data_IF_293967720484
#
_entry.id   IF_293967720484
#
_cell.length_a   1.000
_cell.length_b   1.000
_cell.length_c   1.000
_cell.angle_alpha   90.00
_cell.angle_beta   90.00
_cell.angle_gamma   90.00
#
_symmetry.space_group_name_H-M   'P 1'
#
loop_
_entity.id
_entity.type
_entity.pdbx_description
1 polymer ?
#
# COMPACT_ATOMS: atom_id res chain seq x y z
N UNK A 1 -13.81 -10.66 40.07
CA UNK A 1 -14.00 -11.37 38.49
C UNK A 1 -13.78 -12.00 38.11
N UNK A 2 -13.64 -13.23 37.97
CA UNK A 2 -12.63 -14.11 37.17
C UNK A 2 -12.63 -14.96 35.61
N UNK A 3 -12.43 -14.15 34.84
CA UNK A 3 -12.37 -14.44 33.41
C UNK A 3 -11.40 -15.05 32.53
N UNK A 4 -10.12 -15.63 33.93
CA UNK A 4 -8.80 -16.06 33.11
C UNK A 4 -9.47 -17.63 33.76
N UNK A 5 -9.54 -18.80 32.26
CA UNK A 5 -9.77 -20.03 32.81
C UNK A 5 -11.28 -20.41 32.19
N UNK A 6 -11.94 -19.37 32.13
CA UNK A 6 -13.54 -19.18 31.66
C UNK A 6 -13.90 -19.15 30.28
N UNK A 7 -14.68 -19.80 29.55
CA UNK A 7 -15.34 -19.49 28.59
C UNK A 7 -15.87 -18.54 28.27
N UNK A 8 -15.32 -17.25 27.85
CA UNK A 8 -16.57 -16.07 27.86
C UNK A 8 -16.51 -16.03 26.45
N UNK A 9 -18.21 -15.53 26.39
CA UNK A 9 -18.98 -15.11 24.75
C UNK A 9 -18.55 -14.42 24.31
N UNK A 10 -17.77 -14.22 23.19
CA UNK A 10 -17.27 -12.54 22.16
C UNK A 10 -18.80 -12.22 22.28
N UNK A 11 -18.24 -10.28 22.30
CA UNK A 11 -19.49 -9.80 22.48
C UNK A 11 -20.38 -9.62 20.82
N UNK A 12 -19.35 -9.71 19.78
CA UNK A 12 -20.06 -9.14 18.38
C UNK A 12 -20.23 -10.83 18.09
N UNK A 13 -19.96 -11.50 18.41
CA UNK A 13 -20.84 -13.28 17.52
C UNK A 13 -21.46 -13.10 17.23
N UNK A 14 -22.75 -12.86 18.16
CA UNK A 14 -24.01 -13.27 17.34
C UNK A 14 -24.16 -12.41 16.14
N UNK A 15 -23.62 -10.80 16.27
CA UNK A 15 -24.04 -9.72 15.20
C UNK A 15 -23.83 -10.53 13.87
N UNK A 16 -22.01 -11.02 14.02
CA UNK A 16 -21.39 -11.62 13.17
C UNK A 16 -22.53 -12.63 12.12
N UNK A 17 -22.55 -13.99 13.04
CA UNK A 17 -23.39 -15.07 12.76
C UNK A 17 -24.50 -15.05 12.23
N UNK A 18 -25.77 -13.32 12.97
CA UNK A 18 -26.40 -13.54 12.30
C UNK A 18 -26.79 -12.09 11.33
N UNK A 19 -25.38 -11.80 10.64
CA UNK A 19 -25.43 -11.10 9.25
C UNK A 19 -25.96 -9.46 9.87
N UNK A 20 -26.05 -9.26 11.32
CA UNK A 20 -26.13 -8.05 11.42
C UNK A 20 -24.92 -7.02 12.37
N UNK A 21 -23.34 -7.90 11.85
CA UNK A 21 -22.72 -6.64 11.43
C UNK A 21 -22.28 -5.67 10.63
N UNK A 22 -22.15 -4.37 11.22
CA UNK A 22 -21.53 -3.84 10.25
C UNK A 22 -20.32 -3.21 10.22
N UNK A 23 -19.65 -3.27 8.59
CA UNK A 23 -18.29 -3.06 8.50
C UNK A 23 -18.35 -1.96 8.22
N UNK A 24 -16.98 -1.12 7.64
CA UNK A 24 -16.83 0.26 7.12
C UNK A 24 -17.22 -0.18 5.36
N UNK A 25 -17.50 -1.18 4.86
CA UNK A 25 -17.98 -0.86 3.79
C UNK A 25 -19.56 -1.10 3.34
N UNK A 26 -20.27 -1.38 4.75
CA UNK A 26 -22.05 -1.52 4.54
C UNK A 26 -22.50 0.08 5.13
N UNK A 27 -21.09 1.10 5.86
CA UNK A 27 -21.91 2.55 6.13
C UNK A 27 -22.23 3.23 4.56
N UNK A 28 -23.23 3.62 4.57
CA UNK A 28 -23.92 4.97 3.76
C UNK A 28 -24.06 6.23 4.30
N UNK A 29 -23.82 6.99 3.85
CA UNK A 29 -23.78 8.31 4.22
C UNK A 29 -24.55 9.46 3.41
N UNK A 30 -25.99 10.09 3.21
CA UNK A 30 -25.64 11.02 2.17
C UNK A 30 -24.45 12.27 1.42
N UNK A 31 -24.52 11.69 -0.38
CA UNK A 31 -23.48 12.49 -0.70
C UNK A 31 -22.73 11.66 -0.45
N UNK A 32 -22.09 10.28 -0.18
CA UNK A 32 -21.00 9.95 -0.33
C UNK A 32 -20.80 9.62 -1.58
N UNK A 33 -19.20 9.71 -1.87
CA UNK A 33 -18.94 9.75 -3.08
C UNK A 33 -18.24 7.99 -2.69
N UNK A 34 -17.98 7.43 -4.47
CA UNK A 34 -17.11 6.09 -4.43
C UNK A 34 -16.02 6.49 -4.96
N UNK A 35 -14.26 5.59 -4.86
CA UNK A 35 -13.28 5.86 -5.02
C UNK A 35 -13.15 4.78 -5.59
N UNK A 36 -11.98 4.77 -6.81
CA UNK A 36 -11.64 3.42 -7.36
C UNK A 36 -9.90 3.93 -7.39
N UNK A 37 -8.89 3.38 -7.06
CA UNK A 37 -7.43 3.70 -7.59
C UNK A 37 -7.20 3.36 -9.05
N UNK A 38 -5.84 4.29 -9.27
CA UNK A 38 -5.26 3.69 -10.77
C UNK A 38 -4.36 3.12 -10.09
N UNK A 39 -4.23 1.91 -10.63
CA UNK A 39 -2.35 1.51 -9.89
C UNK A 39 -1.57 1.49 -11.16
N UNK A 40 -0.66 1.19 -10.63
CA UNK A 40 1.14 0.52 -11.54
C UNK A 40 0.70 -0.66 -12.24
N UNK A 41 0.91 -0.53 -13.31
CA UNK A 41 1.60 -1.53 -14.46
C UNK A 41 2.32 -2.46 -14.00
N UNK A 42 3.29 -1.57 -13.91
CA UNK A 42 4.66 -1.49 -13.97
C UNK A 42 5.10 -1.77 -12.09
N UNK A 43 6.31 -2.52 -12.21
CA UNK A 43 6.48 -2.77 -10.26
C UNK A 43 7.47 -1.59 -10.35
N UNK A 44 8.47 -1.59 -11.32
CA UNK A 44 9.25 -0.35 -11.08
C UNK A 44 9.46 0.27 -12.75
N UNK A 45 8.85 1.60 -13.11
CA UNK A 45 9.02 2.31 -14.12
C UNK A 45 9.31 3.91 -13.14
N UNK A 46 9.72 4.88 -13.90
CA UNK A 46 9.26 6.51 -13.98
C UNK A 46 7.88 6.54 -14.34
N UNK A 47 6.97 7.37 -14.35
CA UNK A 47 5.68 7.89 -14.50
C UNK A 47 6.47 9.37 -15.66
N UNK A 48 5.88 9.17 -16.40
CA UNK A 48 6.56 10.57 -17.91
C UNK A 48 5.45 11.11 -17.60
N UNK A 49 3.62 10.80 -17.16
CA UNK A 49 2.82 11.93 -17.70
C UNK A 49 1.54 10.92 -17.09
N UNK A 50 0.93 11.94 -16.49
CA UNK A 50 -0.54 10.90 -16.26
C UNK A 50 -1.44 11.93 -16.65
N UNK A 51 -2.74 11.74 -17.89
CA UNK A 51 -3.24 12.13 -18.32
C UNK A 51 -4.75 11.74 -17.93
N UNK A 52 -5.81 12.50 -17.10
CA UNK A 52 -6.70 12.55 -16.16
C UNK A 52 -8.02 13.34 -17.18
N UNK A 53 -7.68 13.76 -17.91
CA UNK A 53 -8.81 14.46 -18.48
C UNK A 53 -10.77 13.68 -19.18
N UNK A 54 -10.04 12.79 -20.00
CA UNK A 54 -11.03 11.98 -19.94
C UNK A 54 -11.78 11.31 -19.09
N UNK A 55 -10.77 11.08 -18.31
CA UNK A 55 -11.68 10.13 -16.67
C UNK A 55 -12.55 11.40 -15.88
N UNK A 56 -11.77 12.67 -15.88
CA UNK A 56 -12.36 13.67 -15.09
C UNK A 56 -14.09 14.43 -15.84
N UNK A 57 -13.60 14.36 -17.15
CA UNK A 57 -14.91 14.55 -17.98
C UNK A 57 -16.09 13.64 -18.23
N UNK A 58 -15.85 12.05 -17.20
CA UNK A 58 -16.75 11.51 -17.43
C UNK A 58 -18.21 12.08 -16.41
N UNK A 59 -19.61 12.05 -17.32
CA UNK A 59 -20.89 11.95 -16.40
C UNK A 59 -20.27 11.41 -15.05
N UNK A 60 -21.01 11.80 -13.83
CA UNK A 60 -20.95 11.66 -12.64
C UNK A 60 -19.70 11.47 -11.67
N UNK A 61 -18.65 11.74 -12.08
CA UNK A 61 -17.19 11.82 -11.91
C UNK A 61 -17.33 13.13 -10.50
N UNK A 62 -16.91 13.28 -9.44
CA UNK A 62 -16.48 14.19 -9.22
C UNK A 62 -15.42 15.05 -8.76
N UNK A 63 -14.17 14.31 -8.60
CA UNK A 63 -12.78 14.73 -9.31
C UNK A 63 -11.95 13.27 -9.24
N UNK A 64 -10.89 13.67 -10.05
CA UNK A 64 -9.42 12.65 -10.40
C UNK A 64 -8.37 13.50 -9.77
N UNK A 65 -7.93 12.71 -8.48
CA UNK A 65 -6.58 12.96 -7.30
C UNK A 65 -5.50 12.45 -7.89
N UNK A 66 -4.45 13.00 -8.25
CA UNK A 66 -2.77 12.62 -8.13
C UNK A 66 -1.86 12.87 -7.17
N UNK A 67 -0.47 12.41 -7.17
CA UNK A 67 0.14 13.50 -5.87
C UNK A 67 0.21 14.62 -6.14
N UNK A 68 0.13 15.46 -7.17
CA UNK A 68 0.00 17.54 -7.62
C UNK A 68 -0.94 17.48 -6.88
N UNK A 69 -2.12 16.55 -6.45
CA UNK A 69 -3.11 17.34 -5.71
C UNK A 69 -3.02 17.23 -3.95
N UNK A 70 -2.10 16.95 -3.74
CA UNK A 70 -1.99 16.61 -2.17
C UNK A 70 -1.14 17.97 -1.73
N UNK A 71 -1.75 18.31 -0.79
CA UNK A 71 -1.24 19.24 0.04
C UNK A 71 -0.34 19.61 0.93
N UNK A 72 -0.44 18.43 1.08
CA UNK A 72 0.77 18.13 2.84
C UNK A 72 1.84 17.09 2.27
N UNK A 73 2.15 16.68 3.14
CA UNK A 73 2.96 15.34 3.45
C UNK A 73 2.64 14.28 2.23
N UNK A 74 3.29 14.15 1.41
CA UNK A 74 2.97 12.98 0.19
C UNK A 74 3.61 11.51 0.65
N UNK A 75 4.53 11.33 1.62
CA UNK A 75 4.62 10.17 2.49
C UNK A 75 4.04 9.86 3.57
N UNK A 76 3.87 8.82 3.81
CA UNK A 76 3.09 8.13 5.22
C UNK A 76 4.34 6.60 5.80
N UNK A 77 3.98 6.52 6.78
CA UNK A 77 4.62 5.05 7.42
C UNK A 77 4.25 5.33 8.89
N UNK A 78 4.40 4.28 9.35
CA UNK A 78 4.49 3.91 10.89
C UNK A 78 5.50 4.15 11.82
N UNK A 79 6.42 3.31 11.33
CA UNK A 79 7.81 3.05 11.58
C UNK A 79 9.01 4.07 10.72
N UNK A 80 9.02 4.40 9.67
CA UNK A 80 9.78 4.76 8.66
C UNK A 80 8.59 5.61 8.10
N UNK A 81 9.12 6.79 7.17
CA UNK A 81 8.27 7.07 6.43
C UNK A 81 9.06 7.45 5.20
N UNK A 82 8.06 5.86 4.84
CA UNK A 82 8.84 5.44 3.23
C UNK A 82 7.59 5.25 1.92
N UNK A 83 6.76 5.19 2.99
CA UNK A 83 5.24 5.13 1.57
C UNK A 83 5.16 6.40 0.79
N UNK A 84 4.98 6.45 -0.36
CA UNK A 84 4.09 7.53 -0.99
C UNK A 84 2.49 6.99 -0.76
N UNK A 85 1.80 8.13 -0.37
CA UNK A 85 0.30 8.06 -0.63
C UNK A 85 -0.31 7.89 -1.98
N UNK A 86 0.46 8.40 -2.81
CA UNK A 86 0.47 8.75 -4.25
C UNK A 86 1.37 8.44 -5.03
N UNK A 87 1.83 7.24 -6.11
CA UNK A 87 3.19 7.58 -6.37
C UNK A 87 3.43 9.01 -7.57
N UNK A 88 4.15 9.90 -7.30
CA UNK A 88 4.44 10.69 -7.82
C UNK A 88 4.73 10.72 -9.61
N UNK A 89 6.55 10.16 -8.87
CA UNK A 89 7.35 10.14 -10.55
C UNK A 89 8.01 9.00 -10.73
N UNK A 90 7.54 7.78 -9.49
CA UNK A 90 8.15 6.50 -9.89
C UNK A 90 7.44 5.53 -9.43
N UNK A 91 7.10 4.48 -10.31
CA UNK A 91 6.23 3.43 -9.55
C UNK A 91 7.55 2.48 -8.68
N UNK A 92 7.13 1.66 -7.61
CA UNK A 92 8.17 1.25 -6.82
C UNK A 92 7.74 -0.05 -6.39
N UNK A 93 6.38 -0.67 -6.77
CA UNK A 93 5.98 -2.08 -6.46
C UNK A 93 4.65 -2.12 -7.20
N UNK A 94 4.52 -3.23 -7.73
CA UNK A 94 3.38 -4.03 -8.92
C UNK A 94 1.54 -3.50 -8.12
N UNK A 95 1.31 -2.35 -8.36
CA UNK A 95 -0.17 -1.91 -7.66
C UNK A 95 0.41 -0.74 -7.16
N UNK A 96 1.42 0.24 -7.04
CA UNK A 96 1.27 1.31 -6.44
C UNK A 96 0.27 2.45 -7.14
N UNK A 97 -0.26 3.09 -6.39
CA UNK A 97 -1.69 3.67 -6.69
C UNK A 97 -0.67 5.13 -7.42
N UNK A 98 -1.17 5.34 -8.17
CA UNK A 98 -1.07 6.79 -9.24
C UNK A 98 -1.94 7.58 -9.47
N UNK A 99 -3.53 7.10 -9.26
CA UNK A 99 -4.11 8.47 -9.26
C UNK A 99 -5.48 7.76 -8.20
N UNK A 100 -6.85 8.70 -7.64
CA UNK A 100 -7.62 7.93 -7.51
C UNK A 100 -8.51 8.84 -7.63
N UNK A 101 -9.93 8.03 -8.46
CA UNK A 101 -10.86 8.47 -8.77
C UNK A 101 -12.18 8.42 -7.94
N UNK A 102 -12.99 9.65 -7.74
CA UNK A 102 -13.88 9.85 -6.88
C UNK A 102 -15.50 9.65 -7.71
N UNK A 103 -16.27 8.99 -7.48
CA UNK A 103 -17.64 9.25 -8.43
C UNK A 103 -18.91 8.76 -7.72
N UNK A 104 -20.06 9.22 -8.37
CA UNK A 104 -21.33 9.03 -7.60
C UNK A 104 -21.95 8.09 -7.48
N UNK A 105 -21.12 6.47 -8.15
CA UNK A 105 -21.42 4.85 -8.01
C UNK A 105 -20.36 4.44 -8.30
N UNK A 106 -20.11 3.27 -7.55
CA UNK A 106 -19.24 2.20 -7.75
C UNK A 106 -18.61 2.25 -9.39
N UNK A 107 -19.35 1.94 -9.92
CA UNK A 107 -19.64 1.60 -11.64
C UNK A 107 -18.94 2.96 -12.09
N UNK A 108 -19.21 4.03 -11.80
CA UNK A 108 -18.42 5.22 -12.36
C UNK A 108 -17.36 5.43 -12.38
N UNK A 109 -17.03 5.41 -10.78
CA UNK A 109 -15.45 5.16 -10.79
C UNK A 109 -14.66 4.28 -11.40
N UNK A 110 -15.29 3.03 -11.52
CA UNK A 110 -14.67 1.63 -11.88
C UNK A 110 -13.95 2.25 -13.58
N UNK A 111 -15.26 2.57 -14.17
CA UNK A 111 -15.69 2.64 -15.60
C UNK A 111 -14.25 3.94 -16.17
N UNK A 112 -14.60 5.50 -14.72
CA UNK A 112 -13.63 6.26 -15.05
C UNK A 112 -11.78 6.01 -14.88
N UNK A 113 -11.71 4.91 -13.93
CA UNK A 113 -10.74 4.86 -13.79
C UNK A 113 -9.58 4.24 -15.04
N UNK A 114 -10.43 3.80 -15.66
CA UNK A 114 -10.19 3.08 -17.30
C UNK A 114 -9.67 3.92 -18.16
N UNK A 115 -9.86 4.92 -17.92
CA UNK A 115 -10.14 6.34 -19.15
C UNK A 115 -8.52 6.98 -18.29
N UNK A 116 -8.09 7.19 -17.38
CA UNK A 116 -6.83 7.77 -16.93
C UNK A 116 -5.24 6.97 -17.37
N UNK A 117 -5.06 7.50 -18.27
CA UNK A 117 -3.55 7.21 -18.69
C UNK A 117 -2.54 7.56 -18.75
N UNK A 118 -1.52 6.70 -18.14
CA UNK A 118 -0.06 6.77 -17.77
C UNK A 118 0.30 6.58 -18.67
N UNK A 119 1.71 7.11 -19.07
CA UNK A 119 3.04 7.02 -19.87
C UNK A 119 4.34 6.48 -18.51
N UNK A 120 5.00 5.32 -18.80
CA UNK A 120 6.20 4.36 -18.33
C UNK A 120 7.20 4.32 -19.07
N UNK A 121 7.99 4.82 -18.56
CA UNK A 121 9.61 4.48 -18.79
C UNK A 121 10.11 3.24 -17.87
N UNK A 122 9.89 2.15 -18.50
CA UNK A 122 9.77 0.39 -17.65
C UNK A 122 11.33 0.42 -17.09
N UNK A 123 11.72 -0.24 -16.01
CA UNK A 123 13.29 0.20 -15.10
C UNK A 123 13.54 -1.71 -14.73
N UNK A 124 14.47 -1.51 -14.59
CA UNK A 124 14.31 -2.84 -13.62
C UNK A 124 14.21 -3.41 -12.68
N UNK A 125 13.32 -4.02 -12.43
CA UNK A 125 13.16 -5.02 -11.01
C UNK A 125 13.43 -5.59 -9.87
N UNK A 126 13.88 -5.22 -8.67
CA UNK A 126 14.45 -5.57 -8.09
C UNK A 126 13.31 -6.87 -6.91
N UNK A 127 13.20 -7.84 -7.57
CA UNK A 127 12.07 -8.90 -7.09
C UNK A 127 12.41 -9.64 -5.54
N UNK A 128 14.49 -9.59 -5.78
CA UNK A 128 14.55 -10.73 -4.47
C UNK A 128 15.08 -9.74 -3.42
N UNK A 129 14.43 -9.86 -2.23
CA UNK A 129 15.73 -9.15 -1.15
C UNK A 129 16.99 -9.41 -0.55
N UNK A 130 17.46 -10.17 -1.09
CA UNK A 130 19.29 -11.04 -1.06
C UNK A 130 19.94 -10.12 -2.36
N UNK A 131 19.35 -10.09 -3.35
CA UNK A 131 20.14 -9.36 -4.72
C UNK A 131 19.58 -8.06 -4.30
N UNK A 132 18.25 -7.05 -3.38
CA UNK A 132 18.57 -6.27 -3.66
C UNK A 132 19.38 -5.16 -2.90
N UNK A 133 19.81 -6.08 -1.67
CA UNK A 133 20.47 -5.17 -0.53
C UNK A 133 21.95 -5.27 -1.55
N UNK A 134 22.22 -3.37 -0.99
CA UNK A 134 23.87 -3.20 -1.93
C UNK A 134 23.41 -3.04 -3.08
N UNK A 135 22.47 -3.24 -4.12
CA UNK A 135 22.34 -3.16 -5.14
C UNK A 135 22.32 -1.51 -5.89
N UNK A 136 23.41 -1.33 -7.20
CA UNK A 136 23.57 0.10 -7.81
C UNK A 136 22.11 0.77 -7.52
N UNK A 137 21.03 0.08 -8.02
CA UNK A 137 19.98 0.62 -8.58
C UNK A 137 19.14 0.50 -7.05
N UNK A 138 18.61 2.03 -6.57
CA UNK A 138 17.82 2.32 -5.28
C UNK A 138 16.80 2.37 -5.57
N UNK A 139 16.04 1.63 -4.69
CA UNK A 139 14.14 1.88 -4.76
C UNK A 139 13.55 3.34 -3.87
N UNK A 140 14.45 3.52 -3.21
CA UNK A 140 14.01 4.80 -2.01
C UNK A 140 14.90 5.11 -1.69
N UNK A 141 15.76 6.38 -2.25
CA UNK A 141 16.60 7.86 -2.13
C UNK A 141 17.54 7.86 -0.63
N UNK A 142 16.37 7.38 0.63
CA UNK A 142 16.61 7.90 1.97
C UNK A 142 16.83 6.39 2.25
N UNK A 143 17.05 5.11 1.58
CA UNK A 143 17.61 3.85 1.95
C UNK A 143 18.58 3.33 0.97
N UNK A 144 19.91 4.07 0.71
CA UNK A 144 20.62 3.78 -0.26
C UNK A 144 21.00 2.43 -0.41
N UNK A 145 21.03 1.13 0.23
CA UNK A 145 21.69 -0.19 0.39
C UNK A 145 20.11 -0.94 0.28
N UNK A 146 19.14 -0.07 0.43
CA UNK A 146 17.58 -0.69 -0.34
C UNK A 146 17.44 -1.20 0.90
N UNK A 147 17.56 -1.46 2.07
CA UNK A 147 17.29 -1.95 3.65
C UNK A 147 17.12 -0.67 4.49
N UNK A 148 15.51 -0.52 4.65
CA UNK A 148 14.69 0.37 6.00
C UNK A 148 14.92 0.44 6.87
N UNK A 149 15.40 -0.94 7.29
CA UNK A 149 15.81 -0.91 8.98
C UNK A 149 16.28 -2.44 9.10
N UNK A 150 17.25 -2.31 9.96
CA UNK A 150 17.12 -3.90 11.15
C UNK A 150 17.06 -3.91 12.18
N UNK A 151 16.91 -4.74 12.95
CA UNK A 151 16.79 -5.02 14.41
C UNK A 151 17.55 -6.12 15.18
N UNK A 152 18.61 -5.84 15.49
CA UNK A 152 19.64 -7.03 15.82
C UNK A 152 19.50 -7.15 17.70
N UNK A 153 18.89 -8.52 17.65
CA UNK A 153 18.84 -9.40 19.60
C UNK A 153 19.71 -10.14 19.48
N UNK A 154 20.35 -9.90 20.53
CA UNK A 154 21.42 -10.94 20.74
C UNK A 154 21.42 -11.37 22.97
N UNK A 155 20.99 -12.63 22.83
CA UNK A 155 21.22 -13.09 24.23
C UNK A 155 22.20 -14.21 24.14
N UNK A 156 23.53 -14.06 25.46
CA UNK A 156 24.43 -15.36 25.26
C UNK A 156 25.52 -14.97 24.32
N UNK A 157 25.75 -15.90 23.92
CA UNK A 157 27.03 -16.00 23.32
C UNK A 157 27.20 -17.30 22.08
N UNK A 158 26.64 -16.85 21.06
CA UNK A 158 26.49 -17.54 19.51
C UNK A 158 27.53 -17.99 19.08
N UNK A 159 27.93 -17.50 18.98
CA UNK A 159 28.86 -18.77 18.67
C UNK A 159 29.86 -19.50 19.36
N UNK A 160 30.29 -19.44 20.94
CA UNK A 160 30.16 -20.66 21.67
C UNK A 160 29.45 -21.51 21.54
N UNK A 161 27.91 -21.03 21.68
CA UNK A 161 26.73 -22.03 21.45
C UNK A 161 27.13 -22.87 20.48
N UNK A 162 27.02 -22.63 19.15
CA UNK A 162 27.06 -23.23 17.79
C UNK A 162 27.94 -23.93 18.09
N UNK A 163 29.27 -23.77 18.73
CA UNK A 163 30.56 -24.71 18.47
C UNK A 163 30.35 -25.73 19.70
N UNK A 164 29.70 -25.58 20.51
CA UNK A 164 29.16 -26.75 21.52
C UNK A 164 28.37 -27.50 21.10
N UNK A 165 27.34 -27.10 19.91
CA UNK A 165 26.39 -28.20 19.45
C UNK A 165 26.74 -29.28 18.78
N UNK A 166 25.92 -30.33 19.25
CA UNK A 166 26.35 -31.69 18.51
C UNK A 166 26.35 -31.50 17.13
N UNK A 167 24.99 -31.11 16.69
CA UNK A 167 24.39 -30.92 15.08
C UNK A 167 24.02 -29.30 14.92
N UNK A 168 24.98 -28.51 13.75
CA UNK A 168 24.74 -27.22 13.37
C UNK A 168 23.38 -27.23 12.06
N UNK A 169 22.79 -26.64 11.75
CA UNK A 169 22.05 -26.97 10.87
C UNK A 169 22.18 -25.59 9.68
#
# INVERSE_FOLDING_TARGET
MHTVGTSVERIEALAKVTGKAEFGDDIRLPGMLYCKGVHAEYAHAKILSVDTEAAANMPGVACVVTAKDIPGAKMIGELFIDQYVLADDMTRFLGDVIAVVAADTQRQADEAAKLVKVEYEPLPVLGDPKTAIDNEQVINPDYPNNMCGGVHAKKGDIEKSLAESDIVV
#
